data_IF_432801774309
#
_entry.id   IF_432801774309
#
_cell.length_a   1.000
_cell.length_b   1.000
_cell.length_c   1.000
_cell.angle_alpha   90.00
_cell.angle_beta   90.00
_cell.angle_gamma   90.00
#
_symmetry.space_group_name_H-M   'P 1'
#
loop_
_entity.id
_entity.type
_entity.pdbx_description
1 polymer ?
#
# COMPACT_ATOMS: atom_id res chain seq x y z
N UNK A 1 9.52 1.96 1.57
CA UNK A 1 9.52 2.03 0.00
C UNK A 1 8.78 0.58 -0.65
N UNK A 2 7.13 1.18 -1.21
CA UNK A 2 6.61 0.06 -1.53
C UNK A 2 7.42 -0.53 -2.94
N UNK A 3 7.06 -1.92 -3.44
CA UNK A 3 7.24 -2.50 -4.38
C UNK A 3 6.91 -1.28 -5.60
N UNK A 4 8.02 -0.83 -6.54
CA UNK A 4 7.51 0.05 -7.36
C UNK A 4 6.28 -0.80 -8.59
N UNK A 5 6.34 -1.89 -8.51
CA UNK A 5 5.53 -2.61 -9.29
C UNK A 5 3.80 -2.52 -8.70
N UNK A 6 3.64 -2.34 -7.12
CA UNK A 6 2.41 -2.56 -6.68
C UNK A 6 2.18 -0.65 -6.50
N UNK A 7 3.07 -0.21 -6.06
CA UNK A 7 2.89 1.42 -6.12
C UNK A 7 2.28 2.05 -7.63
N UNK A 8 2.90 1.22 -9.06
CA UNK A 8 2.35 1.67 -10.42
C UNK A 8 0.78 1.41 -10.32
N UNK A 9 0.66 -0.13 -9.98
CA UNK A 9 -0.64 -0.58 -9.89
C UNK A 9 -1.60 0.48 -9.26
N UNK A 10 -1.52 0.80 -8.05
CA UNK A 10 -2.46 1.99 -7.56
C UNK A 10 -2.64 3.23 -8.44
N UNK A 11 -1.63 3.60 -9.05
CA UNK A 11 -1.01 4.85 -9.43
C UNK A 11 -2.02 4.58 -10.70
N UNK A 12 -2.31 3.51 -11.41
CA UNK A 12 -2.51 2.96 -12.57
C UNK A 12 -3.68 3.20 -12.22
N UNK A 13 -4.61 2.50 -11.25
CA UNK A 13 -5.74 2.94 -10.82
C UNK A 13 -6.69 4.06 -11.04
N UNK A 14 -5.99 4.91 -9.66
CA UNK A 14 -6.47 6.47 -9.85
C UNK A 14 -6.46 7.37 -11.33
N UNK A 15 -5.83 6.94 -12.27
CA UNK A 15 -5.50 7.15 -13.57
C UNK A 15 -6.79 6.95 -14.49
N UNK A 16 -7.06 5.46 -14.21
CA UNK A 16 -8.10 5.11 -14.56
C UNK A 16 -9.54 5.56 -13.83
N UNK A 17 -9.88 6.27 -12.87
CA UNK A 17 -10.92 6.31 -12.70
C UNK A 17 -10.71 8.02 -12.38
N UNK A 18 -9.76 8.64 -12.89
CA UNK A 18 -10.04 9.65 -12.93
C UNK A 18 -10.42 9.95 -14.69
N UNK A 19 -9.49 9.32 -15.65
CA UNK A 19 -10.39 9.37 -16.84
C UNK A 19 -12.02 9.09 -16.64
N UNK A 20 -12.28 7.81 -16.20
CA UNK A 20 -13.41 7.73 -16.07
C UNK A 20 -14.61 8.95 -15.80
N UNK A 21 -14.38 9.42 -14.59
CA UNK A 21 -14.83 11.05 -14.00
C UNK A 21 -14.85 12.07 -15.02
N UNK A 22 -13.72 11.97 -15.58
CA UNK A 22 -13.62 13.27 -16.78
C UNK A 22 -14.85 12.67 -18.08
N UNK A 23 -14.84 11.65 -18.18
CA UNK A 23 -15.84 11.13 -19.03
C UNK A 23 -16.97 11.87 -19.37
N UNK A 24 -16.96 10.69 -17.88
CA UNK A 24 -19.04 11.37 -17.53
C UNK A 24 -19.34 12.71 -17.36
N UNK A 25 -18.07 13.55 -16.99
CA UNK A 25 -17.93 14.82 -16.82
C UNK A 25 -18.44 15.28 -18.31
N UNK A 26 -18.02 14.92 -19.41
CA UNK A 26 -17.56 15.90 -20.84
C UNK A 26 -19.13 14.88 -21.47
N UNK A 27 -19.46 13.90 -20.77
CA UNK A 27 -20.89 13.52 -21.80
C UNK A 27 -22.21 13.60 -20.71
N UNK A 28 -22.15 15.07 -20.05
CA UNK A 28 -23.43 15.47 -19.25
C UNK A 28 -24.07 15.97 -20.66
N UNK A 29 -25.65 16.34 -20.62
CA UNK A 29 -26.48 16.74 -21.47
C UNK A 29 -27.00 18.30 -20.61
N UNK A 30 -27.10 19.05 -21.54
CA UNK A 30 -27.83 19.88 -21.07
C UNK A 30 -29.63 20.06 -21.21
N UNK A 31 -30.54 20.24 -20.57
CA UNK A 31 -31.38 19.84 -20.67
C UNK A 31 -32.62 21.64 -20.42
N UNK A 32 -32.83 21.77 -21.20
CA UNK A 32 -33.79 22.92 -21.09
C UNK A 32 -34.97 23.43 -21.00
N UNK A 33 -35.66 23.92 -19.48
CA UNK A 33 -37.53 23.61 -18.82
C UNK A 33 -37.79 24.90 -19.41
N UNK A 34 -38.63 24.78 -20.41
CA UNK A 34 -38.85 25.84 -20.68
C UNK A 34 -40.27 26.32 -19.57
N UNK A 35 -40.66 27.52 -18.71
CA UNK A 35 -41.20 27.66 -17.66
C UNK A 35 -42.61 28.78 -18.94
N UNK A 36 -43.63 28.67 -19.48
CA UNK A 36 -44.64 29.58 -19.65
C UNK A 36 -45.51 30.10 -18.35
N UNK A 37 -45.03 31.41 -18.31
CA UNK A 37 -46.09 31.92 -17.98
C UNK A 37 -47.55 32.20 -18.54
N UNK A 38 -48.42 31.24 -18.35
CA UNK A 38 -49.88 31.36 -19.06
C UNK A 38 -50.51 32.32 -19.25
N UNK A 39 -49.99 33.50 -18.47
CA UNK A 39 -50.74 34.91 -18.91
C UNK A 39 -50.46 35.86 -20.33
N UNK A 40 -50.93 35.95 -21.41
CA UNK A 40 -50.02 36.14 -22.63
C UNK A 40 -50.34 37.86 -22.44
N UNK A 41 -51.21 38.24 -21.52
CA UNK A 41 -51.76 39.68 -21.48
C UNK A 41 -50.19 40.60 -20.85
N UNK A 42 -49.39 39.85 -20.38
CA UNK A 42 -48.18 40.82 -19.29
C UNK A 42 -46.99 40.78 -20.57
N UNK A 43 -46.79 40.15 -21.48
CA UNK A 43 -45.50 40.04 -22.47
C UNK A 43 -44.59 39.53 -22.03
N UNK A 44 -44.09 39.01 -21.05
CA UNK A 44 -42.98 38.65 -20.05
C UNK A 44 -42.63 36.98 -20.96
N UNK A 45 -40.80 37.47 -21.40
CA UNK A 45 -40.25 36.12 -21.86
C UNK A 45 -40.67 34.85 -21.21
N UNK A 46 -40.39 33.73 -21.91
CA UNK A 46 -40.69 32.57 -20.96
C UNK A 46 -38.78 32.43 -19.79
N UNK A 47 -39.56 31.57 -18.96
CA UNK A 47 -38.04 31.25 -18.08
C UNK A 47 -37.36 29.97 -18.51
N UNK A 48 -36.76 30.22 -19.24
CA UNK A 48 -35.49 28.72 -20.00
C UNK A 48 -35.07 28.47 -18.46
N UNK A 49 -34.92 27.32 -17.96
CA UNK A 49 -34.09 26.88 -16.78
C UNK A 49 -33.19 25.50 -17.32
N UNK A 50 -32.18 25.56 -17.82
CA UNK A 50 -31.24 24.67 -18.00
C UNK A 50 -30.61 23.57 -16.81
N UNK A 51 -30.41 22.43 -16.84
CA UNK A 51 -30.02 21.44 -16.02
C UNK A 51 -29.27 20.92 -16.96
N UNK A 52 -28.31 20.43 -15.98
CA UNK A 52 -27.44 19.45 -16.49
C UNK A 52 -27.65 17.43 -16.26
N UNK A 53 -27.56 17.21 -16.94
CA UNK A 53 -28.06 15.45 -16.89
C UNK A 53 -26.54 14.45 -16.82
N UNK A 54 -26.64 14.32 -15.87
CA UNK A 54 -25.65 13.02 -16.16
C UNK A 54 -26.06 11.72 -16.25
N UNK A 55 -25.09 10.32 -16.89
CA UNK A 55 -25.63 9.21 -16.92
C UNK A 55 -25.61 8.88 -15.00
N UNK A 56 -26.92 8.56 -14.94
CA UNK A 56 -27.13 7.93 -13.36
C UNK A 56 -25.62 6.55 -13.17
N UNK A 57 -26.16 5.74 -14.12
CA UNK A 57 -25.76 4.69 -13.98
C UNK A 57 -24.16 4.56 -14.06
N UNK A 58 -23.40 5.29 -14.83
CA UNK A 58 -21.66 5.14 -15.01
C UNK A 58 -21.42 6.57 -13.59
N UNK A 59 -22.25 7.24 -12.87
CA UNK A 59 -21.79 7.67 -12.15
C UNK A 59 -22.14 7.40 -10.62
N UNK A 60 -22.82 6.19 -10.54
CA UNK A 60 -23.21 5.27 -9.30
C UNK A 60 -22.08 4.15 -9.38
N UNK A 61 -21.91 3.57 -10.66
CA UNK A 61 -20.81 2.97 -10.90
C UNK A 61 -19.58 3.22 -10.26
N UNK A 62 -19.41 4.73 -10.77
CA UNK A 62 -17.98 5.42 -10.93
C UNK A 62 -17.48 5.49 -9.18
N UNK A 63 -18.71 6.20 -8.36
CA UNK A 63 -18.76 6.04 -7.03
C UNK A 63 -18.28 5.55 -6.52
N UNK A 64 -18.99 4.59 -6.80
CA UNK A 64 -18.56 3.04 -5.59
C UNK A 64 -17.15 2.62 -5.99
N UNK A 65 -16.31 2.65 -6.52
CA UNK A 65 -15.09 2.19 -7.37
C UNK A 65 -14.64 3.43 -7.40
N UNK A 66 -14.66 4.72 -6.81
CA UNK A 66 -14.11 5.45 -5.90
C UNK A 66 -13.71 5.41 -4.52
N UNK A 67 -14.98 5.25 -3.83
CA UNK A 67 -15.10 5.08 -2.69
C UNK A 67 -13.87 3.70 -2.11
N UNK A 68 -14.45 2.47 -2.92
CA UNK A 68 -13.57 1.30 -2.71
C UNK A 68 -12.05 1.51 -3.07
N UNK A 69 -11.29 2.32 -3.65
CA UNK A 69 -9.70 2.57 -3.67
C UNK A 69 -9.39 3.52 -2.63
N UNK A 70 -10.29 4.74 -2.71
CA UNK A 70 -9.82 5.32 -1.22
C UNK A 70 -10.07 4.65 -0.05
N UNK A 71 -10.79 3.67 0.36
CA UNK A 71 -10.96 2.89 1.58
C UNK A 71 -9.49 2.12 1.31
N UNK A 72 -8.94 1.90 0.82
CA UNK A 72 -7.94 1.14 0.01
C UNK A 72 -6.73 1.34 0.80
N UNK A 73 -6.48 2.86 0.26
CA UNK A 73 -5.28 3.33 0.39
C UNK A 73 -5.18 4.36 1.19
N UNK A 74 -6.50 4.82 2.10
CA UNK A 74 -6.18 5.76 3.33
C UNK A 74 -6.17 4.73 4.39
N UNK A 75 -6.07 5.07 5.88
CA UNK A 75 -6.33 4.45 6.94
C UNK A 75 -7.01 4.52 7.66
N UNK A 76 -8.56 3.74 8.47
CA UNK A 76 -9.41 4.49 9.11
C UNK A 76 -8.83 4.99 10.50
N UNK A 77 -9.54 5.94 10.88
CA UNK A 77 -8.76 6.92 11.66
C UNK A 77 -7.59 8.39 11.10
N UNK A 78 -7.84 8.56 9.62
CA UNK A 78 -6.98 9.49 9.01
C UNK A 78 -7.71 10.39 8.87
N UNK A 79 -7.04 11.72 8.44
CA UNK A 79 -7.67 12.51 8.22
C UNK A 79 -8.56 12.54 6.71
N UNK A 80 -7.64 11.23 5.44
CA UNK A 80 -8.45 11.18 5.04
C UNK A 80 -9.29 10.99 4.99
N UNK A 81 -9.75 9.75 6.02
CA UNK A 81 -11.34 8.91 6.41
C UNK A 81 -12.59 9.84 5.88
N UNK A 82 -12.51 11.39 6.69
CA UNK A 82 -13.92 12.06 6.56
C UNK A 82 -13.33 12.22 4.77
N UNK A 83 -12.80 12.51 3.76
CA UNK A 83 -12.80 12.47 2.51
C UNK A 83 -13.12 11.28 1.91
N UNK A 84 -13.28 9.90 2.48
CA UNK A 84 -13.78 8.76 1.99
C UNK A 84 -15.03 8.86 1.96
N UNK A 85 -15.86 9.29 3.33
CA UNK A 85 -17.25 9.07 3.32
C UNK A 85 -17.72 10.19 3.02
N UNK A 86 -17.15 11.53 2.58
CA UNK A 86 -17.97 12.53 1.50
C UNK A 86 -17.76 11.75 -0.04
N UNK A 87 -17.13 10.90 -0.21
CA UNK A 87 -17.20 10.48 -1.45
C UNK A 87 -18.34 9.46 -1.68
N UNK A 88 -18.41 8.91 -0.70
CA UNK A 88 -19.74 7.79 -0.72
C UNK A 88 -20.89 8.59 -0.93
N UNK A 89 -21.07 9.61 0.03
CA UNK A 89 -22.59 10.41 -0.22
C UNK A 89 -22.41 11.55 -1.06
N UNK A 90 -21.57 11.91 -2.24
CA UNK A 90 -21.75 12.39 -3.12
C UNK A 90 -22.88 12.13 -3.78
N UNK A 91 -23.63 13.06 -3.71
CA UNK A 91 -24.86 13.66 -5.09
C UNK A 91 -24.40 13.81 -6.45
N UNK A 92 -25.46 13.02 -7.32
CA UNK A 92 -25.06 13.06 -8.60
C UNK A 92 -25.32 14.48 -9.46
N UNK A 93 -24.13 14.71 -9.50
CA UNK A 93 -24.12 16.54 -10.07
C UNK A 93 -22.67 16.58 -10.18
N UNK A 94 -21.97 17.64 -11.28
CA UNK A 94 -21.39 17.69 -12.14
C UNK A 94 -20.32 18.46 -11.26
N UNK A 95 -20.39 19.33 -10.24
CA UNK A 95 -20.01 19.59 -9.32
C UNK A 95 -19.42 18.58 -8.71
N UNK A 96 -20.12 17.56 -8.03
CA UNK A 96 -19.69 16.50 -7.21
C UNK A 96 -18.72 15.79 -7.76
N UNK A 97 -18.73 16.06 -9.13
CA UNK A 97 -18.04 14.97 -10.05
C UNK A 97 -16.14 15.48 -9.69
N UNK A 98 -16.39 16.78 -10.32
CA UNK A 98 -15.60 18.11 -9.98
C UNK A 98 -14.42 17.73 -8.95
N UNK A 99 -15.20 17.70 -7.68
CA UNK A 99 -14.83 17.58 -6.14
C UNK A 99 -13.95 16.07 -6.45
N UNK A 100 -14.84 15.24 -6.72
CA UNK A 100 -13.84 14.05 -6.41
C UNK A 100 -12.45 13.63 -7.70
N UNK A 101 -12.93 14.19 -8.73
CA UNK A 101 -11.97 14.21 -9.38
C UNK A 101 -10.45 15.03 -8.67
N UNK A 102 -10.93 16.17 -8.28
CA UNK A 102 -9.58 16.69 -7.11
C UNK A 102 -8.91 15.92 -6.27
N UNK A 103 -10.09 15.18 -5.50
CA UNK A 103 -9.85 14.58 -4.38
C UNK A 103 -8.76 12.93 -5.11
N UNK A 104 -8.69 12.67 -5.77
CA UNK A 104 -8.09 11.99 -6.88
C UNK A 104 -6.79 12.42 -6.88
N UNK A 105 -7.00 13.03 -7.79
CA UNK A 105 -5.30 14.03 -8.23
C UNK A 105 -4.61 14.31 -6.97
N UNK A 106 -5.18 14.89 -5.93
CA UNK A 106 -4.18 15.02 -4.75
C UNK A 106 -3.57 13.61 -4.33
N UNK A 107 -4.41 12.63 -3.87
CA UNK A 107 -3.88 11.22 -3.15
C UNK A 107 -3.02 10.91 -4.21
N UNK A 108 -3.43 11.21 -5.40
CA UNK A 108 -2.30 10.28 -6.54
C UNK A 108 -1.01 11.22 -6.25
N UNK A 109 -0.93 12.61 -6.02
CA UNK A 109 -0.05 13.21 -6.41
C UNK A 109 0.59 12.53 -4.66
N UNK A 110 -0.49 12.76 -3.76
CA UNK A 110 0.73 12.11 -2.51
C UNK A 110 1.57 10.95 -2.30
N UNK A 111 0.68 10.08 -2.98
CA UNK A 111 0.98 8.36 -3.58
C UNK A 111 2.72 8.66 -4.21
N UNK A 112 2.19 9.10 -5.45
CA UNK A 112 3.82 9.36 -6.28
C UNK A 112 4.96 10.30 -5.30
N UNK A 113 4.70 11.26 -4.65
CA UNK A 113 5.66 11.59 -4.01
C UNK A 113 5.78 11.18 -2.93
N UNK A 114 5.00 10.16 -2.02
CA UNK A 114 5.27 9.38 -0.88
C UNK A 114 4.80 9.77 0.03
N UNK A 115 4.35 10.34 0.10
CA UNK A 115 3.28 11.26 1.84
C UNK A 115 2.42 10.24 2.10
N UNK A 116 2.52 9.14 1.39
CA UNK A 116 1.40 7.99 1.55
C UNK A 116 2.38 6.68 2.83
N UNK A 117 2.68 7.11 3.48
CA UNK A 117 4.23 6.11 4.10
C UNK A 117 3.06 5.19 5.25
N UNK A 118 1.72 4.89 5.44
CA UNK A 118 1.06 3.82 6.28
C UNK A 118 0.35 2.93 5.20
N UNK A 119 -0.04 3.54 3.99
CA UNK A 119 -0.13 2.74 2.70
C UNK A 119 1.12 1.51 2.42
N UNK A 120 2.25 2.40 2.33
CA UNK A 120 3.28 1.83 2.13
C UNK A 120 3.54 0.75 3.29
N UNK A 121 3.92 0.98 4.52
CA UNK A 121 3.98 -0.04 5.42
C UNK A 121 3.03 -0.96 5.51
N UNK A 122 1.27 -1.15 5.12
CA UNK A 122 0.43 -1.88 5.28
C UNK A 122 0.74 -3.09 4.06
N UNK A 123 1.03 -2.64 2.92
CA UNK A 123 1.29 -3.46 1.71
C UNK A 123 2.37 -3.86 1.81
N UNK A 124 3.37 -3.16 2.33
CA UNK A 124 4.82 -3.70 2.91
C UNK A 124 4.83 -5.24 3.74
N UNK A 125 3.77 -4.91 4.25
CA UNK A 125 3.33 -5.89 5.94
C UNK A 125 2.65 -7.28 5.24
N UNK A 126 1.51 -6.33 3.75
CA UNK A 126 1.20 -8.12 3.40
C UNK A 126 2.00 -8.56 2.51
N UNK A 127 3.19 -8.25 1.57
CA UNK A 127 3.82 -9.03 1.03
C UNK A 127 4.98 -9.49 1.93
N UNK A 128 5.40 -9.00 2.95
CA UNK A 128 5.94 -9.69 4.45
C UNK A 128 5.35 -10.83 4.74
N UNK A 129 3.62 -10.94 4.83
CA UNK A 129 2.88 -12.46 5.36
C UNK A 129 2.77 -13.36 4.38
N UNK A 130 2.56 -12.74 2.86
CA UNK A 130 2.75 -13.76 1.56
C UNK A 130 4.21 -14.10 1.67
N UNK A 131 5.02 -13.83 1.75
CA UNK A 131 6.67 -14.39 1.31
C UNK A 131 6.98 -15.35 2.99
N UNK A 132 6.34 -15.48 3.92
CA UNK A 132 5.84 -16.11 4.92
C UNK A 132 5.14 -17.48 5.11
N UNK A 133 4.16 -17.22 4.56
CA UNK A 133 3.40 -17.83 4.04
C UNK A 133 3.80 -19.14 3.21
N UNK A 134 4.40 -18.20 1.35
CA UNK A 134 5.04 -19.06 0.96
C UNK A 134 6.33 -19.90 1.50
N UNK A 135 7.27 -19.24 2.44
CA UNK A 135 7.96 -20.33 2.74
C UNK A 135 7.30 -21.49 4.05
N UNK A 136 6.62 -20.92 4.52
CA UNK A 136 6.29 -21.94 5.12
C UNK A 136 5.13 -23.33 4.36
N UNK A 137 4.35 -22.82 3.35
CA UNK A 137 4.05 -23.62 2.14
C UNK A 137 4.67 -24.79 1.73
N UNK A 138 5.95 -24.40 1.71
CA UNK A 138 7.61 -24.92 0.48
C UNK A 138 8.15 -25.78 1.66
N UNK A 139 7.76 -25.50 3.24
CA UNK A 139 8.07 -26.53 4.19
C UNK A 139 7.07 -27.22 4.55
N UNK A 140 6.12 -27.06 4.17
CA UNK A 140 4.55 -28.22 4.41
C UNK A 140 4.71 -29.27 3.25
N UNK A 141 4.74 -28.88 2.16
CA UNK A 141 4.54 -29.39 1.01
C UNK A 141 5.61 -30.08 0.54
N UNK A 142 6.76 -29.75 0.93
CA UNK A 142 7.97 -30.69 0.76
C UNK A 142 8.45 -31.88 1.18
N UNK A 143 8.84 -33.10 0.48
CA UNK A 143 8.63 -34.70 0.84
C UNK A 143 10.23 -34.65 1.57
N UNK A 144 10.26 -34.89 2.61
CA UNK A 144 11.44 -35.19 3.31
C UNK A 144 12.84 -35.56 2.21
N UNK A 145 13.37 -34.50 1.68
CA UNK A 145 14.95 -35.14 0.80
C UNK A 145 14.87 -34.31 -0.32
N UNK A 146 13.80 -33.26 -0.03
CA UNK A 146 13.80 -32.08 -1.30
C UNK A 146 14.21 -30.47 -0.92
N UNK A 147 15.03 -29.86 -1.64
CA UNK A 147 15.69 -28.90 -1.16
C UNK A 147 14.82 -27.76 -0.92
N UNK A 148 13.48 -27.44 -0.70
CA UNK A 148 12.30 -26.80 -0.37
C UNK A 148 12.61 -25.65 0.53
N UNK A 149 13.71 -25.82 1.89
CA UNK A 149 14.00 -25.28 2.55
C UNK A 149 14.78 -24.40 2.23
N UNK A 150 15.73 -24.49 1.22
CA UNK A 150 16.47 -23.25 0.43
C UNK A 150 15.59 -22.15 0.20
N UNK A 151 14.78 -22.20 -0.95
CA UNK A 151 13.70 -21.16 -1.25
C UNK A 151 13.29 -20.38 0.05
N UNK A 152 12.47 -21.26 0.96
CA UNK A 152 11.90 -20.83 2.28
C UNK A 152 13.01 -19.87 2.50
N UNK A 153 14.05 -20.51 3.27
CA UNK A 153 15.14 -19.77 3.74
C UNK A 153 15.66 -18.41 3.27
N UNK A 154 15.74 -18.23 1.76
CA UNK A 154 16.09 -17.08 0.78
C UNK A 154 14.17 -16.24 1.12
N UNK A 155 13.16 -16.52 1.17
CA UNK A 155 11.94 -15.57 1.20
C UNK A 155 11.66 -15.33 2.73
N UNK A 156 12.06 -15.74 3.59
CA UNK A 156 11.93 -15.62 5.05
C UNK A 156 13.44 -14.29 5.10
N UNK A 157 14.69 -14.81 4.41
CA UNK A 157 15.60 -13.69 5.11
C UNK A 157 15.42 -12.28 4.36
N UNK A 158 14.53 -12.57 3.14
CA UNK A 158 14.27 -10.78 2.33
C UNK A 158 13.09 -10.42 3.50
N UNK A 159 12.29 -11.18 3.83
CA UNK A 159 11.26 -10.44 4.84
C UNK A 159 12.02 -9.75 6.02
N UNK A 160 13.46 -10.53 6.51
CA UNK A 160 13.93 -10.35 8.26
C UNK A 160 14.75 -9.34 7.22
N UNK A 161 15.43 -8.86 6.40
CA UNK A 161 15.94 -7.79 5.52
C UNK A 161 15.27 -6.54 5.55
N UNK A 162 14.05 -6.20 5.29
CA UNK A 162 13.11 -5.26 5.21
C UNK A 162 12.58 -5.29 6.78
N UNK A 163 12.75 -5.78 7.64
CA UNK A 163 12.32 -5.14 8.95
C UNK A 163 13.10 -4.74 9.40
N UNK A 164 14.17 -5.35 9.18
CA UNK A 164 15.53 -4.70 10.46
C UNK A 164 16.01 -3.04 9.37
N UNK A 165 15.22 -3.17 8.14
CA UNK A 165 15.84 -1.63 7.54
C UNK A 165 14.70 -0.54 7.86
N UNK A 166 13.66 -1.34 7.62
CA UNK A 166 12.12 -0.82 8.58
C UNK A 166 12.21 0.30 9.93
N UNK A 167 12.76 -0.68 10.89
CA UNK A 167 13.26 -0.76 12.06
C UNK A 167 14.30 0.41 12.33
N UNK A 168 15.17 0.42 11.47
CA UNK A 168 16.31 1.71 11.72
C UNK A 168 15.74 2.87 10.93
N UNK A 169 14.68 2.98 10.16
CA UNK A 169 14.07 4.28 9.53
C UNK A 169 13.56 4.88 10.82
N UNK A 170 12.79 3.91 11.68
CA UNK A 170 11.45 4.51 12.36
C UNK A 170 12.23 4.60 14.10
N UNK A 171 13.70 4.42 14.18
CA UNK A 171 14.20 5.18 14.90
C UNK A 171 14.08 6.59 14.86
N UNK A 172 14.83 6.75 16.06
CA UNK A 172 14.84 8.62 16.34
C UNK A 172 16.20 8.77 17.27
N UNK A 173 17.22 9.38 16.19
CA UNK A 173 17.23 9.78 15.06
C UNK A 173 17.43 8.37 14.09
N UNK A 174 17.24 8.42 12.90
CA UNK A 174 17.07 7.36 12.11
C UNK A 174 18.31 6.59 12.35
N UNK A 175 18.61 5.69 12.15
CA UNK A 175 20.00 4.63 11.83
C UNK A 175 20.18 4.83 10.21
N UNK A 176 21.24 5.02 9.83
CA UNK A 176 21.48 5.15 8.68
C UNK A 176 21.87 3.71 7.89
N UNK A 177 21.17 3.38 6.66
CA UNK A 177 21.64 2.02 6.49
C UNK A 177 21.96 1.57 4.92
N UNK A 178 22.79 2.58 4.53
CA UNK A 178 24.35 2.56 4.19
C UNK A 178 25.62 2.84 4.85
N UNK A 179 26.57 2.19 4.01
CA UNK A 179 27.93 2.45 4.52
C UNK A 179 27.66 4.54 3.70
N UNK A 180 29.12 4.89 4.55
CA UNK A 180 29.60 6.02 4.14
C UNK A 180 30.34 6.31 2.10
N UNK A 181 30.33 5.16 1.55
CA UNK A 181 30.61 4.93 0.37
C UNK A 181 29.74 4.83 -0.68
N UNK A 182 28.33 4.73 0.12
CA UNK A 182 26.86 4.75 -0.69
C UNK A 182 26.28 3.21 -0.87
N UNK A 183 27.36 1.98 -0.68
CA UNK A 183 26.48 0.86 -0.50
C UNK A 183 25.71 0.59 0.64
N UNK A 184 25.12 -0.39 0.06
CA UNK A 184 23.79 -0.91 1.74
C UNK A 184 24.58 -1.16 2.63
N UNK A 185 24.41 -1.27 4.05
CA UNK A 185 24.80 -2.20 5.17
C UNK A 185 24.40 -3.58 5.07
N UNK A 186 25.08 -4.10 5.23
CA UNK A 186 24.89 -6.12 5.54
C UNK A 186 23.88 -5.96 6.95
N UNK A 187 23.43 -7.02 6.91
CA UNK A 187 22.09 -7.63 8.00
C UNK A 187 23.09 -7.00 9.70
N UNK A 188 24.17 -7.88 9.50
CA UNK A 188 24.92 -7.65 10.90
C UNK A 188 25.44 -6.33 11.39
N UNK A 189 25.83 -5.16 11.13
CA UNK A 189 25.93 -3.66 11.13
C UNK A 189 24.18 -3.04 11.58
N UNK A 190 23.10 -3.39 10.97
CA UNK A 190 21.86 -2.87 11.11
C UNK A 190 21.51 -3.53 12.24
N UNK A 191 21.71 -4.81 12.83
CA UNK A 191 21.62 -5.44 14.18
C UNK A 191 22.10 -4.68 15.33
N UNK A 192 23.26 -4.60 14.78
CA UNK A 192 24.21 -4.22 15.95
C UNK A 192 23.87 -2.50 16.22
N UNK A 193 23.83 -1.66 15.61
CA UNK A 193 23.50 -0.38 15.54
C UNK A 193 21.70 -0.40 15.81
N UNK A 194 20.55 -1.02 15.65
CA UNK A 194 19.64 -1.74 16.18
C UNK A 194 19.57 -1.97 18.05
N UNK A 195 20.46 -2.24 18.29
CA UNK A 195 20.80 -2.95 19.40
C UNK A 195 21.48 -1.82 20.70
N UNK A 196 22.30 -1.30 19.75
CA UNK A 196 22.96 -0.12 20.20
C UNK A 196 21.90 1.17 20.19
N UNK A 197 20.65 1.19 20.06
CA UNK A 197 19.75 2.44 19.85
C UNK A 197 18.65 1.29 21.00
N UNK A 198 19.00 0.52 22.37
CA UNK A 198 18.45 -0.13 22.48
C UNK A 198 16.47 -0.79 22.41
N UNK A 199 16.96 -0.56 21.08
CA UNK A 199 15.77 -1.15 20.85
C UNK A 199 15.49 -3.15 21.15
N UNK A 200 16.38 -3.60 21.13
CA UNK A 200 16.54 -5.18 22.09
C UNK A 200 17.76 -5.13 22.42
N UNK A 201 17.45 -6.40 23.26
CA UNK A 201 18.75 -6.80 23.93
C UNK A 201 19.71 -7.74 22.93
N UNK A 202 20.94 -8.39 23.92
CA UNK A 202 22.11 -8.85 23.26
C UNK A 202 21.23 -10.51 22.88
N UNK A 203 20.50 -11.07 23.62
CA UNK A 203 20.06 -12.18 22.91
C UNK A 203 19.34 -12.21 21.92
N UNK A 204 18.28 -11.19 21.62
CA UNK A 204 17.71 -10.78 20.40
C UNK A 204 18.74 -10.88 19.32
N UNK A 205 19.55 -9.86 19.59
CA UNK A 205 20.90 -9.67 18.25
C UNK A 205 21.43 -11.07 18.05
N UNK A 206 21.96 -11.57 18.70
CA UNK A 206 22.13 -12.95 18.44
C UNK A 206 21.35 -13.77 17.65
N UNK A 207 20.03 -13.86 18.13
CA UNK A 207 19.11 -15.02 17.31
C UNK A 207 19.19 -14.12 15.95
N UNK A 208 18.75 -12.46 15.98
CA UNK A 208 18.76 -11.85 14.49
C UNK A 208 20.12 -12.28 13.52
N UNK A 209 21.16 -12.32 14.08
CA UNK A 209 22.25 -12.90 13.32
C UNK A 209 22.15 -14.08 13.16
N UNK A 210 22.14 -15.46 13.69
CA UNK A 210 22.00 -16.76 13.55
C UNK A 210 21.07 -16.59 11.89
N UNK A 211 19.63 -15.99 11.81
CA UNK A 211 19.11 -15.85 10.57
C UNK A 211 19.41 -14.97 9.60
N UNK A 212 20.45 -14.14 9.90
CA UNK A 212 21.01 -13.17 9.20
C UNK A 212 22.21 -14.19 8.19
N UNK A 213 22.89 -14.90 8.81
CA UNK A 213 23.88 -16.28 8.38
C UNK A 213 23.13 -16.92 7.70
N UNK A 214 22.18 -17.93 8.44
CA UNK A 214 21.22 -18.76 7.86
C UNK A 214 20.65 -18.05 5.83
N UNK A 215 20.12 -16.93 6.17
CA UNK A 215 19.71 -16.58 4.49
C UNK A 215 21.25 -16.01 3.95
N UNK A 216 22.34 -15.73 4.00
CA UNK A 216 23.61 -16.03 3.43
C UNK A 216 23.99 -16.90 3.06
N UNK A 217 23.79 -18.07 4.02
CA UNK A 217 24.05 -19.52 3.37
C UNK A 217 23.50 -19.83 2.29
N UNK A 218 22.15 -19.83 2.52
CA UNK A 218 21.25 -19.98 1.44
C UNK A 218 21.34 -19.17 0.18
N UNK A 219 21.56 -17.89 0.26
CA UNK A 219 21.75 -16.96 -1.20
C UNK A 219 22.60 -17.11 -1.94
N UNK A 220 24.16 -17.87 -0.97
CA UNK A 220 25.34 -18.06 -1.49
C UNK A 220 25.62 -19.70 -2.13
N UNK A 221 24.67 -20.48 -2.31
CA UNK A 221 24.62 -21.67 -2.27
C UNK A 221 25.56 -22.76 -1.51
N UNK A 222 26.00 -22.40 0.05
CA UNK A 222 26.24 -23.18 1.01
C UNK A 222 25.22 -23.81 1.74
N UNK A 223 24.74 -24.60 0.97
CA UNK A 223 23.21 -25.20 1.44
C UNK A 223 23.82 -26.87 3.18
N UNK A 224 25.17 -26.84 2.92
CA UNK A 224 25.35 -27.55 3.70
C UNK A 224 25.24 -27.06 4.88
N UNK A 225 25.24 -25.76 4.91
CA UNK A 225 25.62 -24.86 6.42
C UNK A 225 24.44 -24.70 7.64
N UNK A 226 23.04 -25.68 7.01
CA UNK A 226 21.73 -24.98 7.56
C UNK A 226 21.09 -26.15 7.46
N UNK A 227 20.26 -26.64 8.41
CA UNK A 227 18.70 -27.82 7.91
C UNK A 227 17.96 -27.48 7.83
N UNK A 228 16.79 -28.24 7.39
CA UNK A 228 15.40 -27.86 7.21
C UNK A 228 14.76 -27.01 8.45
N UNK A 229 14.95 -27.97 9.73
CA UNK A 229 14.71 -27.34 11.03
C UNK A 229 15.36 -26.12 11.44
N UNK A 230 16.43 -25.66 10.75
CA UNK A 230 16.66 -24.17 11.09
C UNK A 230 15.99 -23.32 10.34
N UNK A 231 15.61 -23.92 9.72
CA UNK A 231 14.49 -22.99 8.59
C UNK A 231 13.41 -22.95 9.09
N UNK A 232 13.00 -24.06 9.77
CA UNK A 232 11.47 -23.91 10.20
C UNK A 232 11.71 -23.27 11.68
N UNK A 233 12.43 -22.95 12.23
CA UNK A 233 12.36 -21.92 13.49
C UNK A 233 12.79 -20.87 12.87
N UNK A 234 13.47 -20.86 11.55
CA UNK A 234 14.14 -19.13 11.50
C UNK A 234 12.23 -18.39 10.82
N UNK A 235 11.35 -19.15 10.27
CA UNK A 235 9.96 -18.83 9.53
C UNK A 235 9.43 -18.83 10.93
N UNK A 236 9.84 -19.39 12.20
CA UNK A 236 8.57 -19.02 13.25
C UNK A 236 9.12 -18.13 13.98
N UNK A 237 11.18 -17.60 14.18
CA UNK A 237 11.03 -16.94 14.87
C UNK A 237 10.79 -15.71 14.22
N UNK A 238 11.14 -15.42 12.97
CA UNK A 238 10.83 -14.02 12.44
C UNK A 238 9.45 -13.51 11.96
N UNK A 239 8.54 -14.26 12.05
CA UNK A 239 7.15 -14.11 12.57
C UNK A 239 6.79 -13.92 13.44
N UNK A 240 7.16 -14.10 14.77
CA UNK A 240 7.25 -13.55 15.94
C UNK A 240 7.98 -12.34 16.09
N UNK A 241 9.22 -12.10 15.37
CA UNK A 241 9.98 -10.88 15.79
C UNK A 241 8.96 -9.87 14.93
N UNK A 242 8.56 -10.12 13.68
CA UNK A 242 7.75 -9.00 12.82
C UNK A 242 6.49 -8.41 14.14
N UNK A 243 6.09 -9.68 14.65
CA UNK A 243 4.72 -8.89 15.42
C UNK A 243 4.90 -8.29 16.76
N UNK A 244 6.37 -8.59 17.39
CA UNK A 244 7.07 -7.74 18.23
C UNK A 244 7.52 -6.49 18.21
N UNK A 245 7.57 -6.29 16.79
CA UNK A 245 9.01 -4.97 16.38
C UNK A 245 7.69 -4.40 15.46
N UNK A 246 6.83 -4.79 14.14
CA UNK A 246 6.44 -4.07 13.81
C UNK A 246 4.89 -3.99 13.32
N UNK A 247 4.32 -4.13 14.39
CA UNK A 247 2.81 -4.68 14.45
C UNK A 247 1.94 -2.83 15.00
#
# INVERSE_FOLDING_TARGET
MLSPKLKKRYIDHFDELIREGERIQAGRKTKDYVYDHGDPEHGLDPIIESTEEIDSAAFYSWRSRCTTLLENVTRQGSVHTARVDETSKINETPHAIMKTLGHLRAMKQDLEDGFMDDLSIRIESEVASDYLAQAEQLLSEGKSGTNEHIPAAVLTGAVLEKALRTLCDKQTPPIPTTNPDGKPKTLDPLITDLKKSGLYEEFRAKQLRTWAALRNHAAHGQFGEFTRHDVEQMVAGVTRFLADYLS
#
